data_IF_506622078140
#
_entry.id   IF_506622078140
#
_cell.length_a   1.000
_cell.length_b   1.000
_cell.length_c   1.000
_cell.angle_alpha   90.00
_cell.angle_beta   90.00
_cell.angle_gamma   90.00
#
_symmetry.space_group_name_H-M   'P 1'
#
loop_
_entity.id
_entity.type
_entity.pdbx_description
1 polymer ?
#
# COMPACT_ATOMS: atom_id res chain seq x y z
N UNK A 1 61.54 2.54 21.20
CA UNK A 1 62.14 1.90 20.10
C UNK A 1 62.90 0.40 20.11
N UNK A 2 63.07 -0.47 19.77
CA UNK A 2 63.96 -1.79 19.98
C UNK A 2 64.79 -1.91 18.65
N UNK A 3 65.92 -2.43 18.64
CA UNK A 3 67.17 -2.79 17.68
C UNK A 3 68.59 -1.39 17.51
N UNK A 4 69.20 -2.43 16.64
CA UNK A 4 68.98 -3.03 15.74
C UNK A 4 69.18 -4.22 15.81
N UNK A 5 67.87 -5.52 15.57
CA UNK A 5 67.80 -6.73 15.82
C UNK A 5 67.69 -6.95 14.07
N UNK A 6 68.12 -8.25 14.17
CA UNK A 6 68.52 -9.39 12.77
C UNK A 6 66.69 -9.66 12.55
N UNK A 7 66.32 -9.09 10.93
CA UNK A 7 64.88 -9.38 9.99
C UNK A 7 65.51 -10.81 9.29
N UNK A 8 64.85 -10.72 8.54
CA UNK A 8 64.94 -11.36 6.90
C UNK A 8 65.14 -10.89 6.19
N UNK A 9 65.34 -9.11 6.14
CA UNK A 9 66.31 -8.84 4.88
C UNK A 9 67.34 -7.63 6.00
N UNK A 10 67.90 -7.82 6.91
CA UNK A 10 68.68 -7.26 7.59
C UNK A 10 68.35 -6.49 9.03
N UNK A 11 69.30 -5.81 9.68
CA UNK A 11 69.34 -5.80 10.63
C UNK A 11 68.25 -4.30 10.82
N UNK A 12 67.09 -4.13 11.33
CA UNK A 12 65.93 -3.23 11.25
C UNK A 12 65.86 -2.69 13.24
N UNK A 13 64.94 -1.35 13.18
CA UNK A 13 64.69 -0.95 14.18
C UNK A 13 63.01 -1.04 14.13
N UNK A 14 62.48 -1.81 15.41
CA UNK A 14 61.17 -2.05 15.68
C UNK A 14 60.65 -0.84 16.56
N UNK A 15 59.50 -0.48 16.36
CA UNK A 15 58.88 0.46 17.10
C UNK A 15 57.28 -0.16 17.32
N UNK A 16 57.22 -0.41 18.72
CA UNK A 16 56.39 -0.98 18.85
C UNK A 16 55.10 0.03 19.38
N UNK A 17 54.06 0.14 18.83
CA UNK A 17 53.13 1.37 18.89
C UNK A 17 52.43 1.43 20.00
N UNK A 18 51.40 -0.07 19.91
CA UNK A 18 50.97 -0.61 21.25
C UNK A 18 51.21 -1.53 21.42
N UNK A 19 51.20 -2.44 22.82
CA UNK A 19 50.74 -3.65 23.90
C UNK A 19 49.34 -3.85 23.49
N UNK A 20 49.06 -4.52 23.21
CA UNK A 20 47.35 -5.12 23.34
C UNK A 20 47.61 -5.70 24.74
N UNK A 21 46.60 -6.05 25.46
CA UNK A 21 47.04 -7.11 26.48
C UNK A 21 45.92 -8.18 25.68
N UNK A 22 46.39 -9.47 25.83
CA UNK A 22 45.82 -10.69 25.16
C UNK A 22 43.95 -10.76 25.39
N UNK A 23 43.24 -10.59 25.01
CA UNK A 23 41.79 -11.11 25.24
C UNK A 23 41.53 -12.09 25.26
N UNK A 24 41.39 -13.21 26.44
CA UNK A 24 40.96 -14.33 27.00
C UNK A 24 40.16 -14.60 27.54
N UNK A 25 38.96 -15.00 26.94
CA UNK A 25 37.79 -16.03 28.07
C UNK A 25 38.25 -17.29 28.41
N UNK A 26 37.52 -17.17 29.75
CA UNK A 26 37.74 -18.40 30.22
C UNK A 26 36.96 -19.62 29.96
N UNK A 27 37.24 -20.57 29.96
CA UNK A 27 36.29 -22.01 29.86
C UNK A 27 35.11 -21.82 30.81
N UNK A 28 34.94 -20.95 31.93
CA UNK A 28 33.64 -20.86 32.97
C UNK A 28 32.85 -19.92 32.29
N UNK A 29 33.56 -18.78 31.36
CA UNK A 29 32.64 -17.83 31.11
C UNK A 29 32.20 -18.09 29.53
N UNK A 30 33.08 -18.78 28.99
CA UNK A 30 32.27 -19.43 27.54
C UNK A 30 31.27 -20.76 28.17
N UNK A 31 32.28 -21.42 28.78
CA UNK A 31 30.61 -22.54 28.81
C UNK A 31 29.09 -22.60 28.77
N UNK A 32 28.65 -21.26 29.11
CA UNK A 32 27.24 -21.19 28.95
C UNK A 32 27.06 -21.24 27.14
N UNK A 33 28.00 -20.84 26.82
CA UNK A 33 27.39 -20.51 25.23
C UNK A 33 27.46 -21.57 24.36
N UNK A 34 28.73 -22.08 24.71
CA UNK A 34 29.53 -23.45 24.28
C UNK A 34 28.51 -24.65 24.24
N UNK A 35 27.58 -24.64 25.62
CA UNK A 35 26.31 -25.70 25.86
C UNK A 35 25.45 -25.37 24.84
N UNK A 36 25.07 -24.10 24.19
CA UNK A 36 23.63 -23.50 23.74
C UNK A 36 24.03 -23.96 22.39
N UNK A 37 25.04 -23.59 21.75
CA UNK A 37 25.58 -23.64 20.46
C UNK A 37 25.78 -25.32 20.24
N UNK A 38 26.77 -26.07 21.35
CA UNK A 38 26.12 -28.12 21.21
C UNK A 38 24.93 -28.48 21.44
N UNK A 39 24.28 -28.01 21.82
CA UNK A 39 22.55 -28.40 22.14
C UNK A 39 22.02 -27.82 21.00
N UNK A 40 22.00 -27.01 20.43
CA UNK A 40 21.50 -26.55 18.55
C UNK A 40 22.20 -27.33 17.71
N UNK A 41 23.51 -27.65 17.53
CA UNK A 41 23.84 -28.79 16.45
C UNK A 41 23.31 -29.98 16.78
N UNK A 42 23.25 -30.40 18.08
CA UNK A 42 22.52 -31.85 18.26
C UNK A 42 21.53 -31.49 18.22
N UNK A 43 20.38 -30.44 17.86
CA UNK A 43 18.81 -30.64 17.69
C UNK A 43 19.04 -30.75 16.25
N UNK A 44 20.18 -30.26 15.72
CA UNK A 44 19.73 -29.90 14.27
C UNK A 44 20.24 -31.35 13.78
N UNK A 45 21.30 -32.44 13.94
CA UNK A 45 21.59 -33.60 13.98
C UNK A 45 20.00 -34.73 14.39
N UNK A 46 19.55 -34.40 15.25
CA UNK A 46 18.38 -35.18 16.02
C UNK A 46 17.54 -34.76 14.72
N UNK A 47 17.17 -34.03 14.62
CA UNK A 47 16.18 -33.59 13.34
C UNK A 47 16.32 -34.02 11.82
N UNK A 48 17.88 -33.85 11.13
CA UNK A 48 17.92 -34.95 10.53
C UNK A 48 18.03 -36.08 10.12
N UNK A 49 18.27 -36.88 11.33
CA UNK A 49 17.97 -37.59 11.63
C UNK A 49 16.39 -38.09 11.59
N UNK A 50 15.79 -37.64 11.69
CA UNK A 50 14.35 -37.90 11.66
C UNK A 50 13.70 -37.34 10.41
N UNK A 51 14.18 -36.39 9.98
CA UNK A 51 13.85 -36.28 8.58
C UNK A 51 13.21 -37.32 7.43
N UNK A 52 14.33 -38.19 7.06
CA UNK A 52 14.07 -39.03 6.29
C UNK A 52 12.43 -40.30 6.73
N UNK A 53 12.38 -40.31 8.22
CA UNK A 53 10.94 -40.71 8.60
C UNK A 53 9.99 -40.42 8.29
N UNK A 54 10.35 -39.00 8.38
CA UNK A 54 8.96 -38.09 8.05
C UNK A 54 8.36 -38.35 7.15
N UNK A 55 9.43 -38.02 5.74
CA UNK A 55 9.37 -37.67 4.34
C UNK A 55 8.36 -39.24 3.84
N UNK A 56 9.08 -40.47 4.78
CA UNK A 56 8.83 -41.72 4.38
C UNK A 56 7.14 -42.25 5.15
N UNK A 57 6.65 -41.38 5.91
CA UNK A 57 5.45 -41.15 6.65
C UNK A 57 4.28 -40.18 5.49
N UNK A 58 5.08 -39.46 5.21
CA UNK A 58 4.14 -39.06 4.08
C UNK A 58 3.97 -38.87 2.83
N UNK A 59 4.90 -39.72 2.19
CA UNK A 59 4.85 -40.69 1.11
C UNK A 59 3.97 -41.68 1.38
N UNK A 60 4.15 -42.16 2.44
CA UNK A 60 3.20 -43.49 2.52
C UNK A 60 1.27 -43.13 2.98
N UNK A 61 1.65 -42.01 2.82
CA UNK A 61 0.23 -40.98 3.35
C UNK A 61 -0.31 -41.23 4.35
N UNK A 62 0.47 -40.84 5.74
CA UNK A 62 0.31 -40.68 6.41
C UNK A 62 -0.38 -39.20 6.88
N UNK A 63 -1.25 -38.70 7.86
CA UNK A 63 -2.30 -37.46 8.08
C UNK A 63 -1.05 -37.04 8.87
N UNK A 64 -1.15 -35.85 9.67
CA UNK A 64 -0.91 -35.02 10.27
C UNK A 64 -0.77 -35.75 11.97
N UNK A 65 -1.89 -35.87 11.63
CA UNK A 65 -1.52 -37.30 13.34
C UNK A 65 -0.97 -38.11 13.16
N UNK A 66 -0.96 -38.62 12.34
CA UNK A 66 -0.49 -40.00 12.13
C UNK A 66 1.16 -39.69 12.48
N UNK A 67 1.65 -38.55 11.52
CA UNK A 67 3.25 -38.32 11.52
C UNK A 67 3.10 -37.69 12.96
N UNK A 68 2.74 -37.10 13.82
CA UNK A 68 3.13 -36.90 15.47
C UNK A 68 3.09 -37.74 15.97
N UNK A 69 2.38 -38.61 15.96
CA UNK A 69 2.28 -40.49 17.15
C UNK A 69 3.58 -41.06 16.23
N UNK A 70 3.88 -40.90 15.41
CA UNK A 70 5.31 -42.18 15.42
C UNK A 70 6.27 -41.33 15.14
N UNK A 71 6.31 -40.05 15.05
CA UNK A 71 7.68 -38.89 15.41
C UNK A 71 7.82 -38.12 16.72
N UNK A 72 8.58 -37.28 17.01
CA UNK A 72 8.95 -36.58 18.25
C UNK A 72 8.30 -35.44 17.84
N UNK A 73 7.65 -34.83 16.99
CA UNK A 73 6.74 -33.67 16.55
C UNK A 73 5.61 -33.70 17.67
N UNK A 74 5.19 -32.12 17.87
CA UNK A 74 4.16 -31.74 18.64
C UNK A 74 2.89 -31.24 17.55
N UNK A 75 2.20 -32.09 18.09
CA UNK A 75 0.77 -31.61 17.49
C UNK A 75 0.03 -29.95 17.60
N UNK A 76 -0.43 -29.43 16.44
CA UNK A 76 -0.68 -28.06 17.11
C UNK A 76 -1.67 -27.77 15.71
N UNK A 77 -2.92 -26.95 16.69
CA UNK A 77 -3.98 -26.70 15.11
C UNK A 77 -3.63 -24.61 15.38
N UNK A 78 -3.46 -23.72 13.75
CA UNK A 78 -3.24 -22.47 13.92
C UNK A 78 -4.49 -21.81 12.82
N UNK A 79 -5.45 -20.77 13.77
CA UNK A 79 -5.96 -20.07 12.62
C UNK A 79 -5.10 -18.87 12.58
N UNK A 80 -4.70 -19.39 10.86
CA UNK A 80 -4.02 -18.23 10.03
C UNK A 80 -4.72 -17.72 9.23
N UNK A 81 -4.13 -16.14 9.03
CA UNK A 81 -4.57 -15.23 7.97
C UNK A 81 -4.04 -14.06 7.83
N UNK A 82 -3.68 -13.85 6.73
CA UNK A 82 -3.02 -12.91 6.14
C UNK A 82 -2.57 -11.24 7.51
N UNK A 83 -0.96 -11.63 8.07
CA UNK A 83 -0.93 -10.85 8.46
C UNK A 83 -0.50 -11.12 10.53
N UNK A 84 -0.84 -12.93 10.70
CA UNK A 84 -1.05 -13.38 11.89
C UNK A 84 1.23 -13.78 11.47
N UNK A 85 1.46 -13.25 12.89
CA UNK A 85 3.36 -13.50 13.11
C UNK A 85 3.41 -14.14 14.12
N UNK A 86 2.61 -15.17 14.97
CA UNK A 86 2.80 -15.22 16.01
C UNK A 86 3.02 -17.36 15.90
N UNK A 87 3.84 -17.86 16.51
CA UNK A 87 4.21 -19.38 16.59
C UNK A 87 4.76 -19.54 15.24
N UNK A 88 4.31 -20.59 14.67
CA UNK A 88 4.47 -21.08 13.37
C UNK A 88 4.95 -19.86 12.60
N UNK A 89 3.90 -19.06 12.53
CA UNK A 89 3.48 -17.94 11.50
C UNK A 89 4.65 -16.69 11.77
N UNK A 90 5.45 -16.61 12.60
CA UNK A 90 6.37 -15.73 12.45
C UNK A 90 7.63 -16.10 11.68
N UNK A 91 7.44 -17.56 10.74
CA UNK A 91 8.66 -18.11 9.72
C UNK A 91 7.88 -17.54 8.29
N UNK A 92 9.16 -17.10 7.65
CA UNK A 92 8.55 -17.13 6.62
C UNK A 92 8.33 -18.66 5.66
N UNK A 93 8.91 -19.19 5.97
CA UNK A 93 8.89 -20.81 5.18
C UNK A 93 7.63 -21.22 5.31
N UNK A 94 6.79 -21.17 6.54
CA UNK A 94 5.50 -21.74 7.05
C UNK A 94 4.36 -20.80 6.27
N UNK A 95 4.50 -19.17 5.93
CA UNK A 95 3.78 -18.42 5.25
C UNK A 95 3.37 -19.22 4.21
N UNK A 96 4.90 -18.87 3.37
CA UNK A 96 5.03 -19.18 1.78
C UNK A 96 4.19 -20.74 2.06
N UNK A 97 4.52 -21.79 2.83
CA UNK A 97 3.99 -23.14 2.50
C UNK A 97 2.26 -23.08 2.88
N UNK A 98 1.61 -22.73 3.67
CA UNK A 98 0.33 -22.24 3.80
C UNK A 98 -0.38 -21.93 2.52
N UNK A 99 0.46 -20.90 1.93
CA UNK A 99 0.25 -19.62 0.79
C UNK A 99 -0.36 -20.68 -0.24
N UNK A 100 0.83 -21.56 -0.42
CA UNK A 100 0.95 -22.74 -1.06
C UNK A 100 0.01 -23.84 -1.50
N UNK A 101 -0.37 -23.99 -0.51
CA UNK A 101 -1.43 -25.28 -0.12
C UNK A 101 -2.81 -25.50 -0.39
N UNK A 102 -3.54 -25.83 -0.93
CA UNK A 102 -4.70 -26.50 -1.25
C UNK A 102 -5.26 -27.35 -0.38
N UNK A 103 -6.71 -27.39 -0.16
CA UNK A 103 -7.36 -27.99 0.69
C UNK A 103 -7.49 -29.00 0.63
N UNK A 104 -7.34 -30.45 0.85
CA UNK A 104 -6.95 -31.90 0.77
C UNK A 104 -5.76 -32.23 0.09
N UNK A 105 -4.89 -31.32 0.28
CA UNK A 105 -3.49 -31.48 -0.18
C UNK A 105 -2.70 -32.93 0.92
N UNK A 106 -1.91 -33.37 0.71
CA UNK A 106 -0.93 -34.44 1.51
C UNK A 106 -0.57 -33.45 2.30
N UNK A 107 -0.22 -33.64 3.66
CA UNK A 107 0.78 -33.15 4.91
C UNK A 107 2.35 -32.69 3.74
N UNK A 108 2.72 -31.56 3.77
CA UNK A 108 3.60 -30.77 3.68
C UNK A 108 4.79 -30.36 4.64
N UNK A 109 5.77 -31.09 4.64
CA UNK A 109 7.25 -30.78 5.45
C UNK A 109 7.53 -29.63 5.23
N UNK A 110 8.10 -28.64 5.86
CA UNK A 110 9.16 -27.51 5.79
C UNK A 110 10.02 -27.18 6.65
N UNK A 111 11.27 -27.37 6.35
CA UNK A 111 12.65 -26.80 6.94
C UNK A 111 12.28 -25.12 7.20
N UNK A 112 12.45 -25.04 8.65
CA UNK A 112 12.55 -23.68 8.99
C UNK A 112 14.01 -23.10 9.36
N UNK A 113 14.44 -21.82 8.77
CA UNK A 113 15.62 -20.92 9.26
C UNK A 113 16.54 -21.20 10.63
N UNK A 114 15.81 -21.44 11.61
CA UNK A 114 16.57 -21.91 12.55
C UNK A 114 16.94 -23.38 12.64
N UNK A 115 16.84 -24.22 11.67
CA UNK A 115 16.82 -25.51 11.94
C UNK A 115 15.44 -26.02 12.60
N UNK A 116 14.29 -25.83 12.51
CA UNK A 116 13.57 -26.51 12.94
C UNK A 116 12.74 -27.69 11.81
N UNK A 117 11.77 -28.20 11.95
CA UNK A 117 10.85 -28.55 11.33
C UNK A 117 9.60 -28.67 11.56
N UNK A 118 8.54 -28.06 10.63
CA UNK A 118 6.90 -28.76 10.73
C UNK A 118 6.39 -29.79 9.78
N UNK A 119 5.22 -30.36 9.86
CA UNK A 119 4.42 -30.75 9.16
C UNK A 119 2.93 -29.88 8.87
N UNK A 120 2.95 -29.49 8.11
CA UNK A 120 1.44 -28.59 7.85
C UNK A 120 0.96 -29.32 7.10
N UNK A 121 -0.81 -29.56 6.79
CA UNK A 121 -1.83 -29.48 6.05
C UNK A 121 -2.94 -28.73 6.36
N UNK A 122 -3.95 -28.17 5.34
CA UNK A 122 -4.74 -27.24 5.54
C UNK A 122 -6.12 -28.09 6.27
N UNK A 123 -6.21 -28.25 7.37
CA UNK A 123 -7.66 -28.49 7.89
C UNK A 123 -8.93 -27.90 7.18
N UNK A 124 -9.10 -26.90 7.04
CA UNK A 124 -10.09 -25.90 6.03
C UNK A 124 -9.90 -24.69 6.08
N UNK A 125 -10.30 -24.02 4.84
CA UNK A 125 -10.78 -22.96 4.82
C UNK A 125 -12.10 -22.12 5.25
N UNK A 126 -11.67 -20.99 6.32
CA UNK A 126 -13.29 -20.44 6.54
C UNK A 126 -13.09 -19.04 5.69
N UNK A 127 -14.29 -19.42 5.24
CA UNK A 127 -15.02 -18.66 4.08
C UNK A 127 -14.61 -16.92 4.93
N UNK A 128 -14.94 -15.49 4.06
CA UNK A 128 -14.95 -13.95 4.55
C UNK A 128 -16.42 -14.20 4.42
N UNK A 129 -16.59 -14.07 5.89
CA UNK A 129 -17.96 -13.51 5.96
C UNK A 129 -18.20 -12.29 6.80
N UNK A 130 -19.40 -12.02 6.44
CA UNK A 130 -19.55 -10.19 7.20
C UNK A 130 -19.51 -10.77 8.91
N UNK A 131 -18.94 -9.57 9.33
CA UNK A 131 -19.29 -9.58 11.01
C UNK A 131 -20.71 -9.26 11.05
N UNK A 132 -20.95 -10.77 12.48
CA UNK A 132 -22.28 -9.86 12.92
C UNK A 132 -22.52 -8.80 13.13
N UNK A 133 -23.98 -8.36 13.38
CA UNK A 133 -23.75 -6.85 13.75
C UNK A 133 -23.68 -6.66 14.98
N UNK A 134 -23.51 -7.77 16.11
CA UNK A 134 -23.63 -7.16 17.59
C UNK A 134 -22.16 -7.18 17.75
N UNK A 135 -21.46 -8.03 16.69
CA UNK A 135 -19.63 -7.33 16.97
C UNK A 135 -19.44 -5.97 16.57
N UNK A 136 -20.23 -5.76 15.74
CA UNK A 136 -20.06 -4.34 15.10
C UNK A 136 -21.09 -3.29 15.37
N UNK A 137 -21.83 -3.30 16.41
CA UNK A 137 -23.49 -2.52 16.62
C UNK A 137 -22.98 -1.05 17.03
N UNK A 138 -21.33 -1.23 17.92
CA UNK A 138 -20.79 0.54 18.59
C UNK A 138 -20.35 1.13 17.22
N UNK A 139 -19.85 0.49 16.06
CA UNK A 139 -19.07 1.04 15.03
C UNK A 139 -19.91 1.96 14.40
N UNK A 140 -21.56 0.67 13.79
CA UNK A 140 -22.63 1.35 13.12
C UNK A 140 -22.81 2.48 13.89
N UNK A 141 -23.63 2.65 15.49
CA UNK A 141 -23.63 3.58 15.85
C UNK A 141 -22.98 4.63 15.93
N UNK A 142 -21.74 4.49 15.60
CA UNK A 142 -21.10 5.54 16.11
C UNK A 142 -20.71 6.46 14.42
N UNK A 143 -20.99 5.43 13.52
CA UNK A 143 -20.96 5.79 11.89
C UNK A 143 -22.84 7.00 11.30
N UNK A 144 -23.39 6.22 12.26
CA UNK A 144 -24.96 6.61 11.96
C UNK A 144 -24.67 7.87 12.85
N UNK A 145 -24.61 7.72 13.93
CA UNK A 145 -24.24 9.40 14.60
C UNK A 145 -23.67 10.18 14.10
N UNK A 146 -22.81 9.67 13.37
CA UNK A 146 -22.03 11.28 12.49
C UNK A 146 -22.39 11.53 11.46
N UNK A 147 -23.24 10.66 10.65
CA UNK A 147 -23.73 10.66 9.52
C UNK A 147 -25.14 12.00 10.00
N UNK A 148 -26.00 11.38 10.91
CA UNK A 148 -27.19 12.21 11.32
C UNK A 148 -27.07 13.47 11.89
N UNK A 149 -25.39 13.46 12.81
CA UNK A 149 -24.93 14.82 12.74
C UNK A 149 -24.86 15.74 11.36
N UNK A 150 -23.86 15.26 10.45
CA UNK A 150 -24.17 15.72 9.10
C UNK A 150 -25.13 15.99 8.01
N UNK A 151 -26.01 15.69 8.54
CA UNK A 151 -27.24 15.99 7.92
C UNK A 151 -28.14 17.19 8.45
N UNK A 152 -28.12 16.94 10.11
CA UNK A 152 -28.66 18.44 10.89
C UNK A 152 -28.11 19.58 10.37
N UNK A 153 -26.94 19.52 10.44
CA UNK A 153 -26.08 20.77 10.28
C UNK A 153 -26.50 21.26 9.00
N UNK A 154 -26.18 20.02 7.72
CA UNK A 154 -26.64 20.62 6.25
C UNK A 154 -28.00 21.15 5.93
N UNK A 155 -28.72 20.50 7.38
CA UNK A 155 -30.25 21.03 6.92
C UNK A 155 -30.44 22.37 7.72
N UNK A 156 -29.66 22.67 8.64
CA UNK A 156 -29.32 24.08 9.59
C UNK A 156 -28.93 24.99 8.68
N UNK A 157 -27.73 24.55 7.51
CA UNK A 157 -27.19 25.33 7.03
C UNK A 157 -27.96 26.18 5.85
N UNK A 158 -28.90 25.04 5.28
CA UNK A 158 -29.79 25.13 4.29
C UNK A 158 -30.88 26.28 4.30
N UNK A 159 -31.34 26.12 6.15
CA UNK A 159 -32.36 26.78 6.45
C UNK A 159 -32.05 28.58 6.52
N UNK A 160 -30.71 28.53 6.91
CA UNK A 160 -30.00 29.88 7.00
C UNK A 160 -29.59 29.95 5.52
N UNK A 161 -29.43 29.73 4.72
CA UNK A 161 -29.42 29.72 3.56
C UNK A 161 -30.54 30.26 2.52
N UNK A 162 -31.75 29.78 2.79
CA UNK A 162 -32.80 30.20 2.53
C UNK A 162 -33.48 31.34 3.15
N UNK A 163 -33.31 31.69 4.45
CA UNK A 163 -33.26 33.53 4.99
C UNK A 163 -32.49 34.05 4.15
N UNK A 164 -31.45 33.66 3.96
CA UNK A 164 -30.51 34.81 3.38
C UNK A 164 -30.86 35.43 1.99
N UNK A 165 -31.11 34.54 1.27
CA UNK A 165 -31.63 34.41 -0.43
C UNK A 165 -33.40 35.33 -0.21
N UNK A 166 -34.00 35.01 0.93
CA UNK A 166 -34.93 35.93 1.21
C UNK A 166 -34.87 37.12 1.57
N UNK A 167 -33.28 37.50 1.87
CA UNK A 167 -33.31 39.00 2.21
C UNK A 167 -32.90 39.38 3.48
N UNK A 168 -32.34 38.35 4.52
CA UNK A 168 -31.29 38.01 6.12
C UNK A 168 -30.56 38.47 5.55
N UNK A 169 -29.96 38.90 6.38
CA UNK A 169 -28.36 39.32 6.58
C UNK A 169 -27.67 38.17 6.75
N UNK A 170 -26.44 37.81 6.82
CA UNK A 170 -25.41 36.59 7.78
C UNK A 170 -25.48 36.52 9.08
N UNK A 171 -25.65 38.32 9.53
CA UNK A 171 -25.82 38.24 11.04
C UNK A 171 -26.98 37.97 11.86
N UNK A 172 -27.50 38.17 11.29
CA UNK A 172 -29.30 38.18 11.55
C UNK A 172 -29.47 36.20 11.70
N UNK A 173 -28.58 35.84 10.98
CA UNK A 173 -28.75 34.24 10.65
C UNK A 173 -27.45 33.86 11.95
N UNK A 174 -26.79 34.64 12.72
CA UNK A 174 -25.66 34.13 13.73
C UNK A 174 -24.53 33.71 12.87
N UNK A 175 -24.06 34.07 11.92
CA UNK A 175 -23.24 33.65 11.26
C UNK A 175 -22.31 35.13 10.95
N UNK A 176 -21.22 34.79 10.58
CA UNK A 176 -19.77 35.58 10.40
C UNK A 176 -19.57 35.64 8.63
N UNK A 177 -19.79 36.96 8.07
CA UNK A 177 -19.92 36.73 6.94
C UNK A 177 -18.10 36.95 6.60
N UNK A 178 -17.81 36.28 5.36
CA UNK A 178 -16.37 36.69 4.95
C UNK A 178 -16.53 37.04 3.21
N UNK A 179 -16.56 37.96 3.10
CA UNK A 179 -16.62 38.79 1.25
C UNK A 179 -15.41 38.06 1.46
N UNK A 180 -15.56 38.15 -0.23
CA UNK A 180 -14.66 37.23 -1.05
C UNK A 180 -14.69 38.26 -2.65
N UNK A 181 -13.89 39.22 -3.14
CA UNK A 181 -13.91 39.64 -4.28
C UNK A 181 -12.66 39.29 -4.85
N UNK A 182 -13.05 39.81 -6.69
CA UNK A 182 -12.28 39.37 -7.13
C UNK A 182 -11.72 37.88 -7.51
N UNK A 183 -12.39 37.15 -7.24
CA UNK A 183 -12.37 35.54 -6.99
C UNK A 183 -12.75 34.89 -8.28
N UNK A 184 -11.77 34.65 -9.39
CA UNK A 184 -11.65 33.48 -10.41
C UNK A 184 -12.67 32.09 -9.80
N UNK A 185 -12.77 31.53 -11.45
CA UNK A 185 -13.49 30.31 -11.23
C UNK A 185 -12.45 28.86 -10.92
N UNK A 186 -11.22 29.50 -10.94
CA UNK A 186 -10.07 28.08 -10.37
C UNK A 186 -9.26 28.24 -9.46
N UNK A 187 -9.94 29.97 -8.59
CA UNK A 187 -9.51 30.43 -7.53
C UNK A 187 -9.42 29.03 -6.40
N UNK A 188 -9.08 28.49 -5.21
CA UNK A 188 -9.22 28.47 -3.94
C UNK A 188 -9.17 28.88 -3.05
N UNK A 189 -10.63 29.00 -2.29
CA UNK A 189 -11.07 29.65 -1.19
C UNK A 189 -10.58 28.73 -0.17
N UNK A 190 -9.59 29.38 0.92
CA UNK A 190 -9.06 28.76 2.12
C UNK A 190 -9.92 28.46 3.05
N UNK A 191 -10.71 26.96 3.61
CA UNK A 191 -11.41 26.31 4.20
C UNK A 191 -12.72 26.33 3.62
N UNK A 192 -12.81 26.13 1.80
CA UNK A 192 -14.08 25.71 1.20
C UNK A 192 -13.52 24.59 0.73
N UNK A 193 -14.65 23.61 -0.10
CA UNK A 193 -14.49 22.66 -0.62
C UNK A 193 -14.16 23.04 -1.87
N UNK A 194 -13.39 21.99 -2.53
CA UNK A 194 -13.04 21.67 -3.75
C UNK A 194 -14.52 22.34 -5.11
N UNK A 195 -15.61 22.21 -4.72
CA UNK A 195 -16.35 22.63 -5.42
C UNK A 195 -17.44 24.21 -5.25
N UNK A 196 -16.66 24.65 -3.98
CA UNK A 196 -17.05 25.97 -3.79
C UNK A 196 -17.27 26.55 -5.16
N UNK A 197 -15.64 27.39 -5.77
CA UNK A 197 -15.93 27.91 -7.03
C UNK A 197 -17.16 27.49 -8.03
N UNK A 198 -16.79 26.57 -8.45
CA UNK A 198 -17.81 25.76 -9.42
C UNK A 198 -19.31 26.52 -8.99
N UNK A 199 -19.96 25.95 -7.93
CA UNK A 199 -21.16 26.07 -7.36
C UNK A 199 -21.53 27.46 -7.46
N UNK A 200 -20.75 28.80 -6.79
CA UNK A 200 -21.01 29.44 -6.28
C UNK A 200 -20.89 30.51 -8.09
N UNK A 201 -20.30 29.68 -9.31
CA UNK A 201 -20.54 30.83 -10.54
C UNK A 201 -21.36 29.94 -10.95
N UNK A 202 -22.41 28.96 -10.42
CA UNK A 202 -23.36 28.05 -11.49
C UNK A 202 -24.66 29.21 -10.67
N UNK A 203 -24.63 29.31 -9.67
CA UNK A 203 -25.59 30.32 -8.97
C UNK A 203 -25.97 31.59 -9.25
N UNK A 204 -27.58 32.17 -9.46
CA UNK A 204 -27.73 33.65 -9.46
C UNK A 204 -27.40 34.24 -8.43
N UNK A 205 -27.13 35.68 -8.96
CA UNK A 205 -26.74 36.99 -8.13
C UNK A 205 -27.66 36.69 -6.85
N UNK A 206 -27.73 36.89 -6.04
CA UNK A 206 -28.71 37.15 -4.70
C UNK A 206 -28.60 36.10 -4.56
N UNK A 207 -28.76 34.90 -4.86
CA UNK A 207 -28.90 33.39 -4.41
C UNK A 207 -27.98 33.09 -3.64
N UNK A 208 -28.52 32.01 -2.74
CA UNK A 208 -27.68 31.42 -1.55
C UNK A 208 -28.03 30.23 -1.58
N UNK A 209 -26.90 29.17 -1.06
CA UNK A 209 -26.39 28.26 -0.81
C UNK A 209 -25.87 27.01 0.19
N UNK A 210 -26.52 26.34 1.14
CA UNK A 210 -25.35 25.47 1.68
C UNK A 210 -24.13 24.51 1.02
N UNK A 211 -23.08 23.78 1.21
CA UNK A 211 -22.23 23.28 0.99
C UNK A 211 -22.02 22.27 2.15
N UNK A 212 -21.74 21.52 2.00
CA UNK A 212 -21.10 20.32 3.40
C UNK A 212 -19.22 20.64 3.19
N UNK A 213 -18.81 20.40 4.26
CA UNK A 213 -17.51 19.91 4.54
C UNK A 213 -17.25 18.98 5.41
N UNK A 214 -16.26 18.52 5.45
CA UNK A 214 -15.50 17.49 6.58
C UNK A 214 -16.22 17.73 8.14
N UNK A 215 -16.35 19.23 8.44
CA UNK A 215 -16.66 19.27 9.77
C UNK A 215 -17.89 20.07 10.00
N UNK A 216 -18.73 20.04 9.12
CA UNK A 216 -19.80 21.03 8.99
C UNK A 216 -20.42 21.11 7.63
N UNK A 217 -20.92 22.26 7.58
CA UNK A 217 -21.33 22.85 6.04
C UNK A 217 -21.21 24.66 6.13
N UNK A 218 -20.94 25.41 5.57
CA UNK A 218 -20.43 26.76 4.92
C UNK A 218 -22.07 27.28 4.42
N UNK A 219 -22.30 28.43 4.08
CA UNK A 219 -23.25 29.08 3.76
C UNK A 219 -22.54 29.87 3.19
N UNK A 220 -23.17 29.89 1.94
CA UNK A 220 -22.87 31.13 0.46
C UNK A 220 -23.47 31.90 -0.08
N UNK A 221 -23.43 32.70 -0.54
CA UNK A 221 -24.48 34.10 -1.43
C UNK A 221 -23.63 34.33 -2.38
N UNK A 222 -23.70 34.65 -3.66
CA UNK A 222 -23.39 35.26 -4.90
C UNK A 222 -23.90 36.52 -4.51
N UNK A 223 -23.04 37.56 -4.49
CA UNK A 223 -23.16 39.00 -4.92
C UNK A 223 -23.17 39.39 -5.72
N UNK A 224 -22.30 38.99 -6.91
CA UNK A 224 -22.12 39.34 -8.23
C UNK A 224 -21.41 38.30 -9.13
N UNK A 225 -21.50 38.56 -10.16
CA UNK A 225 -20.19 37.87 -11.04
C UNK A 225 -19.91 38.99 -12.08
N UNK A 226 -18.71 39.32 -12.50
CA UNK A 226 -18.31 40.31 -13.07
C UNK A 226 -17.53 39.35 -14.53
N UNK A 227 -17.59 40.27 -15.89
CA UNK A 227 -17.25 39.69 -17.23
C UNK A 227 -15.88 39.98 -17.07
N UNK A 228 -14.57 38.79 -17.53
CA UNK A 228 -13.22 39.29 -17.22
C UNK A 228 -12.84 40.55 -18.17
N UNK A 229 -11.97 41.04 -17.85
CA UNK A 229 -11.75 42.41 -18.78
C UNK A 229 -11.44 41.96 -20.02
N UNK A 230 -12.09 41.93 -21.93
CA UNK A 230 -11.78 41.76 -23.07
C UNK A 230 -9.84 41.76 -23.33
N UNK A 231 -9.50 43.28 -22.42
CA UNK A 231 -8.42 43.97 -22.82
C UNK A 231 -7.23 43.43 -21.77
N UNK A 232 -7.26 42.35 -20.96
CA UNK A 232 -6.72 41.79 -19.96
C UNK A 232 -5.68 40.83 -20.65
N UNK A 233 -4.32 40.55 -20.39
CA UNK A 233 -3.20 40.26 -21.13
C UNK A 233 -3.08 38.81 -20.52
N UNK A 234 -3.87 38.45 -19.69
CA UNK A 234 -4.23 36.54 -19.34
C UNK A 234 -5.37 36.24 -20.15
N UNK A 235 -6.17 36.91 -20.23
CA UNK A 235 -6.91 36.82 -21.07
C UNK A 235 -6.57 36.04 -22.49
N UNK A 236 -6.31 37.10 -23.25
CA UNK A 236 -5.49 36.97 -24.51
C UNK A 236 -4.87 35.59 -24.52
N UNK A 237 -3.56 35.46 -23.85
CA UNK A 237 -2.64 34.29 -23.95
C UNK A 237 -3.50 33.41 -23.11
N UNK A 238 -4.86 33.35 -22.33
CA UNK A 238 -5.58 32.27 -22.00
C UNK A 238 -6.07 31.75 -23.63
N UNK A 239 -6.95 32.80 -24.49
CA UNK A 239 -7.31 32.65 -25.48
C UNK A 239 -6.60 31.84 -26.56
N UNK A 240 -4.74 32.23 -26.67
CA UNK A 240 -3.97 31.28 -27.72
C UNK A 240 -3.59 30.26 -27.24
N UNK A 241 -3.59 30.31 -25.95
CA UNK A 241 -3.44 28.43 -25.33
C UNK A 241 -4.29 27.68 -25.79
N UNK A 242 -5.77 28.02 -25.79
CA UNK A 242 -6.89 27.11 -26.10
C UNK A 242 -7.02 26.84 -27.77
N UNK A 243 -6.55 27.40 -28.25
CA UNK A 243 -6.70 28.07 -29.77
C UNK A 243 -5.39 27.55 -30.17
N UNK A 244 -4.18 27.19 -29.46
CA UNK A 244 -2.95 26.21 -29.90
C UNK A 244 -3.66 24.84 -29.56
N UNK A 245 -4.23 24.41 -28.43
CA UNK A 245 -4.56 23.19 -27.76
C UNK A 245 -5.91 22.52 -29.15
N UNK A 246 -6.38 22.91 -29.30
CA UNK A 246 -7.78 23.09 -30.18
C UNK A 246 -7.06 22.60 -31.44
N UNK A 247 -6.15 23.51 -31.55
CA UNK A 247 -5.88 23.71 -33.44
C UNK A 247 -4.85 22.14 -33.43
N UNK A 248 -3.90 21.89 -31.89
CA UNK A 248 -3.30 20.83 -32.29
C UNK A 248 -4.43 19.39 -31.70
N UNK A 249 -5.53 19.61 -31.11
CA UNK A 249 -6.16 18.34 -31.58
C UNK A 249 -6.83 17.43 -32.70
N UNK A 250 -7.21 18.60 -33.38
CA UNK A 250 -7.60 18.54 -34.60
C UNK A 250 -6.57 18.29 -35.43
N UNK A 251 -5.63 18.37 -36.23
CA UNK A 251 -4.65 18.24 -36.06
C UNK A 251 -4.06 16.72 -36.28
N UNK A 252 -4.09 16.23 -35.12
CA UNK A 252 -3.85 14.57 -34.56
C UNK A 252 -5.39 13.74 -34.81
N UNK A 253 -6.33 14.50 -35.15
CA UNK A 253 -7.90 13.48 -35.38
C UNK A 253 -7.24 13.07 -36.39
N UNK A 254 -7.45 14.23 -37.34
CA UNK A 254 -7.16 14.57 -38.95
C UNK A 254 -5.71 13.04 -39.76
N UNK A 255 -4.60 13.49 -38.88
CA UNK A 255 -3.52 12.26 -38.99
C UNK A 255 -4.00 10.48 -38.94
N UNK A 256 -4.73 11.16 -37.24
CA UNK A 256 -5.28 9.77 -37.59
C UNK A 256 -6.18 8.97 -38.05
N UNK A 257 -7.55 9.93 -38.57
CA UNK A 257 -8.31 9.33 -39.41
C UNK A 257 -7.98 9.25 -40.65
N UNK A 258 -6.68 9.85 -41.04
CA UNK A 258 -5.84 9.55 -42.03
C UNK A 258 -5.09 8.58 -42.57
N UNK A 259 -4.29 7.72 -41.18
CA UNK A 259 -3.65 6.53 -41.31
C UNK A 259 -4.74 5.56 -41.07
N UNK A 260 -5.89 5.50 -40.58
CA UNK A 260 -6.78 4.25 -40.79
C UNK A 260 -7.28 4.16 -42.27
N UNK A 261 -8.11 5.35 -42.66
CA UNK A 261 -8.07 5.49 -44.19
C UNK A 261 -6.63 4.60 -44.99
N UNK A 262 -5.46 5.07 -45.13
CA UNK A 262 -4.51 4.01 -45.17
C UNK A 262 -4.23 2.98 -45.62
N UNK A 263 -4.56 2.74 -43.98
CA UNK A 263 -4.08 1.31 -43.69
C UNK A 263 -5.82 0.41 -44.42
N UNK A 264 -6.76 0.62 -44.71
CA UNK A 264 -8.26 -0.05 -44.73
C UNK A 264 -7.82 0.10 -46.51
N UNK A 265 -7.07 1.12 -47.18
CA UNK A 265 -7.31 1.25 -48.70
C UNK A 265 -5.62 0.53 -49.19
N UNK A 266 -5.13 0.05 -48.26
CA UNK A 266 -3.80 -0.34 -48.62
C UNK A 266 -3.42 -1.92 -48.23
N UNK A 267 -3.61 -2.61 -49.47
CA UNK A 267 -3.61 -4.37 -48.88
C UNK A 267 -2.24 -4.44 -48.52
N UNK A 268 -2.43 -4.73 -47.09
CA UNK A 268 -0.97 -5.21 -46.40
C UNK A 268 -0.41 -6.55 -46.82
N UNK A 269 0.20 -7.01 -47.89
CA UNK A 269 1.19 -8.32 -47.73
C UNK A 269 2.46 -8.27 -46.40
N UNK A 270 2.01 -9.10 -45.96
CA UNK A 270 3.45 -9.42 -44.72
C UNK A 270 3.58 -10.37 -45.52
N UNK A 271 5.40 -10.67 -45.33
CA UNK A 271 5.83 -11.54 -45.94
C UNK A 271 6.32 -12.62 -44.69
N UNK A 272 5.56 -13.47 -44.27
CA UNK A 272 5.55 -14.47 -43.24
C UNK A 272 6.95 -14.68 -43.41
N UNK A 273 7.66 -14.94 -44.31
CA UNK A 273 9.15 -16.01 -44.44
C UNK A 273 10.43 -14.93 -43.73
N UNK A 274 9.94 -13.94 -44.28
CA UNK A 274 11.21 -12.61 -43.54
C UNK A 274 10.93 -12.45 -42.08
N UNK A 275 9.51 -12.65 -41.62
CA UNK A 275 9.55 -12.59 -40.35
C UNK A 275 9.80 -13.15 -39.71
N UNK A 276 9.68 -14.80 -40.28
CA UNK A 276 10.20 -16.19 -39.32
C UNK A 276 11.41 -16.29 -39.28
N UNK A 277 12.54 -15.45 -40.56
CA UNK A 277 13.58 -15.50 -40.62
C UNK A 277 14.72 -14.49 -39.62
N UNK A 278 13.79 -13.59 -39.21
CA UNK A 278 14.67 -12.51 -38.31
C UNK A 278 14.32 -13.11 -36.70
N UNK A 279 13.11 -13.51 -36.29
CA UNK A 279 12.62 -14.44 -34.80
C UNK A 279 13.73 -15.48 -34.50
N UNK A 280 13.86 -16.20 -36.32
CA UNK A 280 14.86 -17.11 -36.05
C UNK A 280 16.25 -16.99 -35.69
N UNK A 281 16.76 -15.77 -35.85
CA UNK A 281 17.89 -14.83 -35.32
C UNK A 281 18.29 -14.65 -34.17
N UNK A 282 16.90 -14.25 -33.94
CA UNK A 282 17.05 -13.44 -32.53
C UNK A 282 17.01 -14.68 -30.78
N UNK A 283 16.75 -15.84 -31.02
CA UNK A 283 16.76 -16.85 -30.75
C UNK A 283 18.10 -17.87 -30.90
#
# INVERSE_FOLDING_TARGET
>A
MIGPLPSPLGPALFRVNALLAADETSFEEAAPDLRAEIADERARDAIGELLPKIEDLIAGGASVADVAEQTDLEPGQIAWSEGAAEGPAAYQEFRDAVQAAQPNDIPKEVELSDGGVLVLQIAGVTPPALRPYEEVQAEVRKAWDAEALRDEILAQANAKAEAIAGGASFEDQGLTPQTQAGVNRRDPIEGTPANFSATAFSMSAGEAHALPTEDGAIVLRLDAVEAAPEDDENVAAERDAIATQVSSSIANDLFQAFERQLQASTEVRLDDRAISAVNAQMN
#
